data_IF_580975653392
#
_entry.id   IF_580975653392
#
_cell.length_a   1.000
_cell.length_b   1.000
_cell.length_c   1.000
_cell.angle_alpha   90.00
_cell.angle_beta   90.00
_cell.angle_gamma   90.00
#
_symmetry.space_group_name_H-M   'P 1'
#
loop_
_entity.id
_entity.type
_entity.pdbx_description
1 polymer ?
#
# COMPACT_ATOMS: atom_id res chain seq x y z
N UNK A 1 -20.29 2.72 -21.90
CA UNK A 1 -19.46 2.56 -20.53
C UNK A 1 -18.06 2.55 -20.95
N UNK A 2 -17.85 3.41 -20.30
CA UNK A 2 -15.70 3.55 -20.14
C UNK A 2 -15.44 2.23 -19.55
N UNK A 3 -14.41 1.33 -20.15
CA UNK A 3 -14.25 0.30 -19.15
C UNK A 3 -13.23 1.09 -18.56
N UNK A 4 -13.12 1.66 -17.49
CA UNK A 4 -12.76 2.51 -16.40
C UNK A 4 -11.58 1.25 -15.71
N UNK A 5 -10.04 1.19 -15.89
CA UNK A 5 -9.30 0.28 -15.73
C UNK A 5 -9.08 0.87 -14.04
N UNK A 6 -8.96 -0.16 -13.69
CA UNK A 6 -8.98 0.24 -11.90
C UNK A 6 -7.61 -0.03 -11.69
N UNK A 7 -7.28 1.28 -10.86
CA UNK A 7 -5.60 1.65 -10.08
C UNK A 7 -4.76 0.72 -9.89
N UNK A 8 -5.83 -0.73 -8.97
CA UNK A 8 -5.10 -2.04 -8.59
C UNK A 8 -4.53 -2.82 -9.60
N UNK A 9 -5.23 -2.96 -11.07
CA UNK A 9 -4.73 -3.65 -12.41
C UNK A 9 -3.39 -3.00 -12.75
N UNK A 10 -3.08 -1.93 -13.27
CA UNK A 10 -2.25 -1.03 -13.42
C UNK A 10 -0.95 -1.00 -12.26
N UNK A 11 -0.99 -0.68 -11.03
CA UNK A 11 0.21 -1.29 -9.99
C UNK A 11 0.95 -2.68 -9.99
N UNK A 12 -0.33 -3.93 -10.46
CA UNK A 12 -0.04 -4.97 -10.60
C UNK A 12 0.42 -5.26 -11.60
N UNK A 13 0.57 -5.22 -12.67
CA UNK A 13 1.23 -4.79 -14.13
C UNK A 13 2.56 -4.05 -14.25
N UNK A 14 2.21 -3.04 -13.33
CA UNK A 14 3.77 -2.56 -13.19
C UNK A 14 4.73 -3.32 -12.28
N UNK A 15 4.45 -3.89 -11.38
CA UNK A 15 5.48 -5.36 -10.57
C UNK A 15 5.22 -6.58 -10.85
N UNK A 16 4.62 -6.78 -12.11
CA UNK A 16 5.28 -7.82 -12.64
C UNK A 16 6.15 -7.89 -13.97
N UNK A 17 6.84 -6.98 -13.78
CA UNK A 17 8.49 -6.80 -14.56
C UNK A 17 9.31 -7.37 -13.41
N UNK A 18 9.94 -8.26 -13.90
CA UNK A 18 11.35 -9.13 -12.82
C UNK A 18 12.66 -7.95 -12.51
N UNK A 19 12.70 -6.88 -13.22
CA UNK A 19 13.75 -6.02 -12.90
C UNK A 19 13.09 -5.24 -11.79
N UNK A 20 11.98 -4.59 -11.95
CA UNK A 20 11.57 -3.77 -11.52
C UNK A 20 11.22 -3.99 -10.16
N UNK A 21 10.75 -5.59 -10.21
CA UNK A 21 10.13 -6.44 -8.53
C UNK A 21 11.33 -6.48 -7.53
N UNK A 22 12.19 -7.14 -9.01
CA UNK A 22 14.01 -7.31 -8.21
C UNK A 22 14.32 -6.24 -7.31
N UNK A 23 14.42 -5.19 -7.62
CA UNK A 23 15.16 -3.89 -7.71
C UNK A 23 14.38 -3.35 -6.39
N UNK A 24 12.96 -3.55 -6.16
CA UNK A 24 12.45 -3.31 -4.88
C UNK A 24 12.72 -4.07 -3.65
N UNK A 25 12.86 -5.53 -3.62
CA UNK A 25 13.32 -5.92 -2.86
C UNK A 25 14.74 -5.68 -2.51
N UNK A 26 15.37 -5.71 -3.53
CA UNK A 26 17.15 -5.53 -3.18
C UNK A 26 17.47 -4.23 -2.50
N UNK A 27 16.62 -2.81 -3.02
CA UNK A 27 16.81 -1.62 -2.33
C UNK A 27 16.17 -1.38 -1.28
N UNK A 28 15.08 -1.69 -0.70
CA UNK A 28 14.21 -1.81 0.35
C UNK A 28 14.91 -3.17 1.12
N UNK A 29 14.89 -4.11 1.23
CA UNK A 29 15.46 -5.06 2.17
C UNK A 29 16.68 -5.56 2.28
N UNK A 30 17.99 -5.43 1.08
CA UNK A 30 19.08 -6.28 1.25
C UNK A 30 20.21 -4.62 0.68
N UNK A 31 19.65 -3.35 0.92
CA UNK A 31 20.84 -2.40 1.03
C UNK A 31 21.07 -2.36 -0.46
N UNK A 32 20.41 -2.66 -1.42
CA UNK A 32 21.37 -2.27 -2.46
C UNK A 32 21.96 -3.40 -3.49
N UNK A 33 22.42 -4.68 -2.31
CA UNK A 33 23.13 -5.69 -2.89
C UNK A 33 21.91 -6.55 -3.37
N UNK A 34 22.52 -7.06 -4.76
CA UNK A 34 21.61 -7.95 -5.47
C UNK A 34 21.50 -9.23 -5.20
N UNK A 35 20.61 -9.43 -4.12
CA UNK A 35 20.37 -10.58 -3.78
C UNK A 35 18.67 -11.30 -4.47
N UNK A 36 18.01 -10.62 -5.08
CA UNK A 36 16.97 -11.10 -5.96
C UNK A 36 17.48 -11.15 -7.42
N UNK A 37 17.93 -11.69 -8.35
CA UNK A 37 18.01 -11.51 -9.57
C UNK A 37 16.44 -11.67 -10.54
N UNK A 38 16.31 -10.68 -11.37
CA UNK A 38 15.38 -10.71 -12.07
C UNK A 38 15.19 -12.02 -12.80
N UNK A 39 16.30 -12.50 -13.46
CA UNK A 39 16.24 -14.14 -14.36
C UNK A 39 16.24 -15.00 -13.66
N UNK A 40 16.22 -15.22 -12.48
CA UNK A 40 15.87 -16.25 -11.62
C UNK A 40 14.12 -15.87 -11.20
N UNK A 41 13.80 -15.50 -11.54
CA UNK A 41 12.39 -14.65 -11.17
C UNK A 41 11.11 -15.22 -12.13
N UNK A 42 10.67 -16.34 -11.65
CA UNK A 42 9.07 -17.00 -12.19
C UNK A 42 7.73 -16.08 -11.26
N UNK A 43 6.94 -16.58 -12.28
CA UNK A 43 5.56 -15.87 -11.69
C UNK A 43 5.33 -17.03 -10.82
N UNK A 44 4.05 -16.65 -9.35
CA UNK A 44 3.73 -18.21 -8.47
C UNK A 44 2.06 -17.83 -8.93
N UNK A 45 1.75 -18.66 -8.73
CA UNK A 45 -0.03 -18.84 -8.42
C UNK A 45 -0.28 -18.06 -7.17
N UNK A 46 -0.98 -16.78 -7.53
CA UNK A 46 -1.59 -16.08 -6.20
C UNK A 46 -2.94 -16.30 -6.14
N UNK A 47 -3.46 -17.28 -7.14
CA UNK A 47 -4.91 -17.30 -6.90
C UNK A 47 -4.67 -18.85 -5.47
N UNK A 48 -5.13 -19.07 -4.19
CA UNK A 48 -4.91 -19.95 -3.31
C UNK A 48 -6.89 -20.19 -3.61
N UNK A 49 -7.51 -20.19 -4.41
CA UNK A 49 -9.19 -20.67 -4.57
C UNK A 49 -9.00 -22.24 -3.90
N UNK A 50 -7.43 -22.87 -2.99
CA UNK A 50 -7.53 -23.78 -2.19
C UNK A 50 -8.23 -23.91 -1.07
N UNK A 51 -9.91 -23.69 -0.99
CA UNK A 51 -10.45 -24.21 0.16
C UNK A 51 -9.79 -24.70 1.27
N UNK A 52 -9.43 -23.35 2.17
CA UNK A 52 -9.29 -23.82 3.64
C UNK A 52 -10.38 -25.10 4.10
N UNK A 53 -10.38 -26.27 4.14
CA UNK A 53 -11.36 -26.96 4.51
C UNK A 53 -10.67 -26.80 6.46
N UNK A 54 -11.20 -26.42 7.16
CA UNK A 54 -10.77 -26.20 8.32
C UNK A 54 -12.17 -26.44 9.31
N UNK A 55 -12.79 -27.22 9.62
CA UNK A 55 -13.78 -27.98 10.50
C UNK A 55 -14.82 -27.54 10.06
N UNK A 56 -15.45 -28.29 8.30
CA UNK A 56 -16.43 -27.79 7.95
C UNK A 56 -17.23 -26.39 7.71
N UNK A 57 -15.97 -25.45 7.51
CA UNK A 57 -16.14 -24.55 7.33
C UNK A 57 -15.28 -24.08 6.06
N UNK A 58 -15.97 -23.70 4.82
CA UNK A 58 -15.30 -23.31 3.34
C UNK A 58 -15.03 -22.17 3.21
N UNK A 59 -14.01 -21.25 3.80
CA UNK A 59 -13.73 -20.09 3.36
C UNK A 59 -12.81 -19.62 1.59
N UNK A 60 -13.87 -19.16 1.19
CA UNK A 60 -12.61 -18.84 -0.25
C UNK A 60 -11.92 -17.81 -0.43
N UNK A 61 -11.01 -17.87 -0.05
CA UNK A 61 -9.73 -16.80 -0.27
C UNK A 61 -8.84 -17.05 -1.05
N UNK A 62 -9.62 -15.73 -2.03
CA UNK A 62 -9.53 -15.43 -3.31
C UNK A 62 -7.92 -14.89 -3.38
N UNK A 63 -7.31 -14.21 -3.05
CA UNK A 63 -5.74 -13.90 -3.80
C UNK A 63 -5.26 -13.50 -2.09
N UNK A 64 -3.64 -13.73 -2.39
CA UNK A 64 -2.76 -13.77 -1.19
C UNK A 64 -2.15 -12.18 -1.00
N UNK A 65 -1.24 -12.03 -2.32
CA UNK A 65 -0.30 -10.79 -2.82
C UNK A 65 -1.49 -10.54 -4.03
N UNK A 66 -0.80 -9.10 -4.67
CA UNK A 66 -1.06 -8.33 -5.67
C UNK A 66 -0.34 -9.06 -6.55
N UNK A 67 0.99 -9.28 -6.41
CA UNK A 67 2.31 -9.69 -7.50
C UNK A 67 3.26 -11.27 -6.46
N UNK A 68 3.05 -12.51 -6.68
CA UNK A 68 3.84 -13.08 -6.29
C UNK A 68 4.90 -14.14 -7.32
N UNK A 69 6.27 -14.27 -6.37
CA UNK A 69 7.61 -14.58 -7.68
C UNK A 69 7.80 -15.46 -6.65
N UNK A 70 8.67 -16.51 -7.43
CA UNK A 70 9.60 -17.31 -6.77
C UNK A 70 10.88 -17.08 -7.43
N UNK A 71 11.86 -17.32 -5.98
CA UNK A 71 13.38 -17.80 -6.79
C UNK A 71 13.58 -19.07 -6.90
N UNK A 72 14.51 -19.52 -7.32
CA UNK A 72 15.40 -20.54 -7.30
C UNK A 72 16.84 -21.04 -6.82
N UNK A 73 17.04 -20.48 -5.98
CA UNK A 73 18.56 -20.55 -5.72
C UNK A 73 19.45 -21.45 -5.35
N UNK A 74 19.65 -22.42 -5.94
CA UNK A 74 19.89 -23.78 -6.27
C UNK A 74 18.81 -24.37 -6.03
N UNK A 75 19.23 -25.17 -4.45
CA UNK A 75 17.92 -26.17 -4.18
C UNK A 75 16.83 -25.30 -3.64
N UNK A 76 17.27 -24.17 -2.88
CA UNK A 76 15.98 -23.54 -2.30
C UNK A 76 15.23 -22.25 -2.88
N UNK A 77 13.89 -22.57 -2.76
CA UNK A 77 13.20 -21.52 -3.09
C UNK A 77 12.60 -20.48 -2.23
N UNK A 78 12.89 -18.92 -2.77
CA UNK A 78 12.06 -18.02 -1.96
C UNK A 78 10.67 -17.85 -2.33
N UNK A 79 9.52 -17.45 -1.40
CA UNK A 79 8.55 -16.67 -2.72
C UNK A 79 8.34 -15.21 -1.88
N UNK A 80 8.32 -14.34 -3.32
CA UNK A 80 8.51 -13.35 -3.05
C UNK A 80 7.05 -12.57 -3.04
N UNK A 81 6.69 -11.60 -2.03
CA UNK A 81 4.95 -10.98 -2.30
C UNK A 81 4.94 -8.94 -2.42
N UNK A 82 4.47 -9.11 -3.19
CA UNK A 82 4.05 -7.48 -3.26
C UNK A 82 2.65 -7.23 -2.68
N UNK A 83 1.87 -6.47 -1.67
CA UNK A 83 1.03 -5.92 -1.24
C UNK A 83 0.79 -4.23 -1.94
N UNK A 84 -0.11 -3.54 -2.24
CA UNK A 84 -0.09 -2.71 -3.02
C UNK A 84 -1.31 -1.82 -2.09
N UNK A 85 -0.87 -0.61 -1.53
CA UNK A 85 -2.21 -0.07 -0.26
C UNK A 85 -1.89 1.40 -0.86
N UNK A 86 -3.48 2.01 -0.68
CA UNK A 86 -3.27 3.40 -1.30
C UNK A 86 -4.29 4.42 0.13
N UNK A 87 -4.43 2.89 0.78
CA UNK A 87 -4.91 3.59 2.20
C UNK A 87 -4.46 3.11 3.38
N UNK A 88 -4.15 3.67 4.64
CA UNK A 88 -3.87 2.85 5.64
C UNK A 88 -4.88 1.84 6.20
N UNK A 89 -4.02 0.90 6.37
CA UNK A 89 -5.33 -0.31 6.58
C UNK A 89 -5.03 -1.28 8.05
N UNK A 90 -5.52 -0.69 9.63
CA UNK A 90 -5.23 -0.90 10.32
C UNK A 90 -4.84 -2.85 10.98
N UNK A 91 -5.35 -3.18 9.85
CA UNK A 91 -5.05 -4.66 10.47
C UNK A 91 -3.82 -5.69 9.69
N UNK A 92 -3.05 -4.56 8.89
CA UNK A 92 -1.89 -5.20 7.69
C UNK A 92 -1.30 -5.84 8.56
N UNK A 93 -0.63 -5.75 9.59
CA UNK A 93 0.22 -6.87 9.88
C UNK A 93 -0.22 -8.27 9.81
N UNK A 94 -1.81 -8.43 10.42
CA UNK A 94 -2.38 -9.94 10.49
C UNK A 94 -2.65 -9.96 8.84
N UNK A 95 -3.42 -9.37 8.02
CA UNK A 95 -3.04 -9.38 6.93
C UNK A 95 -2.09 -10.11 5.76
N UNK A 96 -1.17 -9.80 6.32
CA UNK A 96 0.16 -10.50 5.84
C UNK A 96 0.84 -11.78 6.55
N UNK A 97 0.56 -11.79 7.66
CA UNK A 97 0.86 -12.68 8.43
C UNK A 97 -0.07 -14.07 7.48
N UNK A 98 -1.36 -13.65 7.26
CA UNK A 98 -2.31 -14.71 7.20
C UNK A 98 -2.39 -15.23 5.92
N UNK A 99 -1.40 -14.31 4.72
CA UNK A 99 -1.39 -14.45 3.70
C UNK A 99 0.08 -15.47 3.21
N UNK A 100 1.18 -14.63 4.11
CA UNK A 100 2.74 -15.61 4.42
C UNK A 100 1.86 -16.97 4.72
N UNK A 101 0.81 -17.35 5.90
CA UNK A 101 0.48 -19.06 6.44
C UNK A 101 0.09 -19.63 5.23
N UNK A 102 -1.04 -19.05 4.60
CA UNK A 102 -1.85 -19.68 3.59
C UNK A 102 -1.08 -20.28 1.86
N UNK A 103 0.30 -19.46 2.03
CA UNK A 103 1.65 -19.88 1.25
C UNK A 103 2.31 -21.66 1.78
N UNK A 104 2.58 -20.92 3.42
CA UNK A 104 3.01 -21.96 3.79
C UNK A 104 1.83 -23.41 3.65
N UNK A 105 0.85 -23.13 4.19
CA UNK A 105 -0.39 -24.29 3.96
C UNK A 105 -0.35 -25.02 2.70
N UNK A 106 -0.30 -23.88 1.75
CA UNK A 106 -0.20 -24.61 0.32
C UNK A 106 1.19 -25.43 -0.02
N UNK A 107 2.50 -25.14 0.42
CA UNK A 107 2.87 -25.95 -0.07
C UNK A 107 3.22 -27.02 1.01
N UNK A 108 2.88 -27.25 2.46
CA UNK A 108 2.75 -28.24 3.21
C UNK A 108 1.75 -29.35 2.80
N UNK A 109 0.74 -28.83 2.00
CA UNK A 109 -0.20 -29.99 1.00
C UNK A 109 -0.10 -30.42 0.16
N UNK A 110 0.40 -29.20 -0.77
CA UNK A 110 1.64 -29.69 -2.05
C UNK A 110 3.07 -31.39 -1.83
N UNK A 111 3.50 -30.87 -0.69
CA UNK A 111 4.45 -31.71 -0.03
C UNK A 111 3.47 -33.17 0.28
N UNK A 112 2.93 -32.95 1.43
CA UNK A 112 2.01 -33.70 1.67
C UNK A 112 1.12 -34.74 0.64
N UNK A 113 0.82 -34.37 -0.31
CA UNK A 113 0.12 -34.66 -1.68
C UNK A 113 1.48 -35.87 -2.45
N UNK A 114 2.28 -35.02 -2.66
CA UNK A 114 3.57 -36.08 -3.36
C UNK A 114 4.07 -37.05 -2.71
N UNK A 115 4.23 -36.86 -1.34
CA UNK A 115 4.50 -38.01 -0.24
C UNK A 115 3.08 -39.21 -0.52
N UNK A 116 2.01 -38.94 -0.46
CA UNK A 116 1.24 -40.16 -0.24
C UNK A 116 1.11 -41.05 -1.74
N UNK A 117 1.20 -39.70 -2.82
CA UNK A 117 1.34 -40.18 -4.22
C UNK A 117 2.58 -41.14 -4.32
N UNK A 118 3.80 -41.27 -3.66
CA UNK A 118 5.24 -41.91 -4.02
C UNK A 118 5.12 -43.02 -2.59
N UNK A 119 3.95 -42.84 -1.61
CA UNK A 119 3.60 -44.21 -0.90
C UNK A 119 5.13 -44.12 0.31
N UNK A 120 5.92 -43.58 0.63
CA UNK A 120 7.42 -42.80 0.79
C UNK A 120 6.96 -42.45 2.80
N UNK A 121 6.09 -42.52 3.51
CA UNK A 121 5.53 -42.25 4.36
C UNK A 121 5.53 -43.24 5.27
N UNK A 122 6.29 -43.38 6.68
CA UNK A 122 6.90 -44.40 7.42
C UNK A 122 6.53 -44.81 8.89
N UNK A 123 6.51 -43.45 9.71
CA UNK A 123 6.48 -43.54 10.88
C UNK A 123 4.90 -42.37 10.97
N UNK A 124 4.43 -43.00 12.14
CA UNK A 124 3.07 -42.43 12.79
C UNK A 124 2.79 -40.82 12.61
N UNK A 125 4.49 -40.14 13.36
CA UNK A 125 4.50 -38.80 13.25
C UNK A 125 4.31 -38.21 11.80
N UNK A 126 5.05 -38.51 10.76
CA UNK A 126 5.12 -38.36 9.81
C UNK A 126 3.66 -38.78 8.86
N UNK A 127 2.93 -40.00 9.11
CA UNK A 127 1.44 -40.47 8.85
C UNK A 127 0.66 -39.01 9.69
N UNK A 128 0.40 -38.37 10.60
CA UNK A 128 0.04 -37.56 11.41
C UNK A 128 0.16 -36.19 9.93
N UNK A 129 1.33 -35.49 9.96
CA UNK A 129 1.40 -34.54 9.23
C UNK A 129 1.59 -34.57 7.95
N UNK A 130 1.67 -35.53 7.28
CA UNK A 130 1.61 -35.76 5.84
C UNK A 130 2.88 -35.36 5.35
N UNK A 131 4.04 -34.38 6.52
CA UNK A 131 5.81 -34.04 6.34
C UNK A 131 6.89 -35.33 6.65
N UNK A 132 7.97 -35.38 6.30
CA UNK A 132 8.85 -35.91 7.07
C UNK A 132 9.52 -35.11 8.12
N UNK A 133 10.55 -35.63 8.24
CA UNK A 133 11.74 -34.84 9.62
C UNK A 133 12.28 -34.06 8.20
N UNK A 134 12.71 -34.36 7.38
CA UNK A 134 13.83 -33.70 6.66
C UNK A 134 12.88 -32.66 5.69
N UNK A 135 11.97 -32.83 5.45
CA UNK A 135 10.47 -31.94 4.53
C UNK A 135 10.98 -30.69 5.52
N UNK A 136 11.18 -29.34 4.82
CA UNK A 136 11.36 -27.80 4.98
C UNK A 136 10.34 -26.84 3.92
N UNK A 137 9.85 -26.21 4.41
CA UNK A 137 8.99 -24.86 3.62
C UNK A 137 10.20 -23.80 3.19
N UNK A 138 9.96 -22.96 1.82
CA UNK A 138 10.91 -22.23 1.70
C UNK A 138 10.13 -20.95 2.07
N UNK A 139 10.92 -20.14 2.70
CA UNK A 139 10.44 -18.72 3.22
C UNK A 139 9.91 -18.11 2.33
N UNK A 140 8.95 -17.30 2.81
CA UNK A 140 8.20 -16.26 2.45
C UNK A 140 8.79 -15.07 2.66
N UNK A 141 8.83 -13.84 1.44
CA UNK A 141 9.19 -12.47 2.19
C UNK A 141 7.81 -11.79 1.71
N UNK A 142 7.78 -10.96 2.33
CA UNK A 142 6.41 -9.73 1.52
C UNK A 142 6.53 -8.43 2.29
N UNK A 143 6.69 -7.49 0.92
CA UNK A 143 6.63 -5.62 1.05
C UNK A 143 4.85 -5.33 0.87
N UNK A 144 4.43 -4.70 1.74
CA UNK A 144 3.61 -3.65 1.90
C UNK A 144 4.06 -2.41 1.12
N UNK A 145 3.66 -1.97 -0.27
CA UNK A 145 3.98 -0.84 -0.81
C UNK A 145 3.17 -0.14 -0.84
N UNK A 146 3.28 1.10 0.11
CA UNK A 146 2.11 2.38 0.35
C UNK A 146 2.16 3.32 -0.28
N UNK A 147 1.06 3.88 -1.01
CA UNK A 147 1.02 5.30 -1.48
C UNK A 147 0.80 6.36 -1.35
N UNK A 148 -0.18 6.12 -0.05
CA UNK A 148 -0.97 7.14 0.53
C UNK A 148 0.29 8.42 0.60
N UNK A 149 -0.64 9.46 0.55
CA UNK A 149 -0.29 10.83 0.62
C UNK A 149 0.20 11.18 2.15
N UNK A 150 -0.63 10.71 2.85
CA UNK A 150 -0.48 10.87 4.19
C UNK A 150 0.74 9.63 4.82
N UNK A 151 1.39 9.96 6.31
CA UNK A 151 2.51 9.07 6.50
C UNK A 151 1.35 7.94 7.44
N UNK A 152 2.20 6.88 7.37
CA UNK A 152 1.40 5.45 7.29
C UNK A 152 1.52 5.85 9.19
N UNK A 153 0.38 5.56 9.70
CA UNK A 153 0.04 5.62 10.85
C UNK A 153 -0.46 4.25 11.59
N UNK A 154 -0.30 3.33 10.73
CA UNK A 154 -0.91 1.72 11.34
C UNK A 154 0.02 0.88 11.74
N UNK A 155 -0.20 0.32 12.38
CA UNK A 155 0.47 -1.47 12.69
C UNK A 155 1.88 -1.40 11.98
N UNK A 156 2.95 -1.56 12.51
CA UNK A 156 4.07 -2.87 11.55
C UNK A 156 4.32 -3.97 12.54
N UNK A 157 3.93 -4.45 13.60
CA UNK A 157 3.52 -5.63 14.09
C UNK A 157 2.15 -5.94 14.67
N UNK A 158 2.54 -7.38 14.69
CA UNK A 158 0.91 -7.84 15.33
C UNK A 158 0.85 -7.50 16.94
N UNK A 159 2.38 -7.56 17.83
CA UNK A 159 2.08 -6.93 18.70
C UNK A 159 1.36 -5.32 19.04
N UNK A 160 1.62 -4.68 18.15
CA UNK A 160 1.16 -3.29 17.82
C UNK A 160 -0.36 -3.38 18.03
N UNK A 161 -1.06 -4.56 17.55
CA UNK A 161 -2.44 -4.71 17.56
C UNK A 161 -2.83 -4.88 18.90
N UNK A 162 -2.26 -5.71 19.57
CA UNK A 162 -2.80 -6.42 21.05
C UNK A 162 -2.72 -5.83 22.14
N UNK A 163 -3.83 -6.19 22.87
CA UNK A 163 -3.41 -5.87 24.48
C UNK A 163 -2.90 -6.86 25.31
N UNK A 164 -1.66 -6.24 25.65
CA UNK A 164 -0.77 -7.83 25.87
C UNK A 164 -0.13 -7.44 27.46
N UNK A 165 -1.12 -8.17 28.45
CA UNK A 165 -0.52 -8.30 29.99
C UNK A 165 0.98 -8.14 30.11
N UNK A 166 1.83 -7.84 30.82
CA UNK A 166 3.15 -8.11 31.35
C UNK A 166 3.62 -8.82 31.32
N UNK A 167 2.93 -9.75 32.07
CA UNK A 167 3.48 -11.02 32.47
C UNK A 167 3.38 -12.02 30.97
N UNK A 168 2.90 -12.05 30.03
CA UNK A 168 2.29 -12.50 28.69
C UNK A 168 3.43 -12.22 27.65
N UNK A 169 4.03 -10.98 27.57
CA UNK A 169 4.74 -10.28 26.87
C UNK A 169 5.99 -11.66 26.49
N UNK A 170 6.54 -11.84 27.29
CA UNK A 170 7.67 -12.48 27.06
C UNK A 170 7.34 -13.63 26.18
N UNK A 171 6.34 -13.74 26.28
CA UNK A 171 5.96 -15.78 25.68
C UNK A 171 4.79 -15.57 24.21
N UNK A 172 4.93 -13.87 23.91
CA UNK A 172 3.57 -13.89 22.85
C UNK A 172 5.10 -13.66 21.13
N UNK A 173 4.41 -14.26 20.54
CA UNK A 173 5.24 -14.51 19.18
C UNK A 173 5.01 -13.13 18.16
N UNK A 174 5.71 -12.91 17.84
CA UNK A 174 5.40 -11.27 16.70
C UNK A 174 5.57 -11.47 15.70
N UNK A 175 4.94 -10.88 14.88
CA UNK A 175 5.05 -10.73 13.48
C UNK A 175 5.15 -9.37 12.69
N UNK A 176 6.35 -9.06 11.95
CA UNK A 176 6.73 -7.73 11.50
C UNK A 176 6.38 -7.93 9.82
N UNK A 177 5.42 -6.73 9.34
CA UNK A 177 5.68 -6.23 7.99
C UNK A 177 6.38 -5.55 7.50
N UNK A 178 7.41 -5.54 6.47
CA UNK A 178 8.03 -4.56 5.96
C UNK A 178 6.97 -3.68 4.91
N UNK A 179 7.27 -3.03 5.35
CA UNK A 179 6.77 -1.52 4.76
C UNK A 179 7.26 -0.44 4.02
N UNK A 180 7.04 -0.27 2.66
CA UNK A 180 7.67 0.71 2.18
C UNK A 180 6.60 2.06 2.12
N UNK A 181 6.88 3.42 2.49
CA UNK A 181 6.17 4.70 1.81
C UNK A 181 6.63 5.23 1.00
N UNK A 182 6.20 5.47 -0.04
CA UNK A 182 6.41 5.87 -1.33
C UNK A 182 7.00 7.51 -1.52
N UNK A 183 6.22 8.04 -0.16
CA UNK A 183 6.38 9.11 -0.08
C UNK A 183 8.06 9.39 0.91
N UNK A 184 8.58 8.61 1.89
CA UNK A 184 9.40 7.92 2.54
C UNK A 184 11.13 7.88 1.97
N UNK A 185 10.88 7.40 0.30
CA UNK A 185 11.94 6.66 -0.39
C UNK A 185 12.55 7.95 -0.94
N UNK A 186 12.71 8.72 -0.10
CA UNK A 186 14.16 9.60 -0.97
C UNK A 186 15.56 8.86 -0.75
N UNK A 187 15.99 8.85 -0.04
CA UNK A 187 17.09 8.08 0.73
C UNK A 187 17.41 6.70 0.02
N UNK A 188 16.10 6.16 -0.57
CA UNK A 188 16.47 4.76 -1.47
C UNK A 188 16.90 5.17 -2.73
N UNK A 189 17.98 4.68 -3.22
CA UNK A 189 18.85 4.26 -4.48
C UNK A 189 18.24 3.36 -5.53
N UNK A 190 16.87 3.09 -6.51
CA UNK A 190 16.84 2.22 -7.52
C UNK A 190 17.46 2.56 -8.36
N UNK A 191 18.08 0.92 -8.76
CA UNK A 191 18.45 0.87 -9.95
C UNK A 191 18.02 1.17 -11.21
N UNK A 192 16.46 0.69 -11.57
CA UNK A 192 15.43 0.50 -12.47
C UNK A 192 15.26 1.78 -11.82
N UNK A 193 15.32 2.72 -13.55
CA UNK A 193 14.61 4.15 -13.82
C UNK A 193 13.86 4.29 -13.46
N UNK A 194 12.66 3.20 -14.25
CA UNK A 194 11.27 3.64 -13.93
C UNK A 194 10.76 3.73 -13.01
N UNK A 195 11.47 2.78 -11.39
CA UNK A 195 10.92 2.86 -10.19
C UNK A 195 11.01 4.13 -9.73
N UNK A 196 12.81 4.60 -10.05
CA UNK A 196 13.00 6.26 -9.35
C UNK A 196 12.23 7.28 -9.79
N UNK A 197 11.93 7.22 -11.39
CA UNK A 197 11.02 8.36 -12.28
C UNK A 197 9.30 8.09 -11.69
N UNK A 198 8.66 6.97 -11.80
CA UNK A 198 7.35 6.81 -10.58
C UNK A 198 7.73 7.64 -8.84
N UNK A 199 8.31 6.96 -8.14
CA UNK A 199 8.68 7.38 -6.99
C UNK A 199 8.85 9.01 -6.59
N UNK A 200 9.81 9.25 -7.50
CA UNK A 200 10.30 10.82 -7.49
C UNK A 200 9.20 11.67 -7.80
N UNK A 201 7.87 11.39 -8.90
CA UNK A 201 7.40 12.21 -9.12
C UNK A 201 6.01 12.38 -8.42
N UNK A 202 5.52 10.71 -7.87
CA UNK A 202 4.71 10.80 -6.88
C UNK A 202 5.05 11.48 -5.68
N UNK A 203 6.30 11.49 -5.26
CA UNK A 203 6.88 12.22 -4.00
C UNK A 203 6.72 13.72 -4.29
N UNK A 204 7.38 14.22 -5.39
CA UNK A 204 7.02 15.71 -5.67
C UNK A 204 5.34 16.20 -5.75
N UNK A 205 4.12 15.63 -6.06
CA UNK A 205 3.10 15.73 -6.40
C UNK A 205 2.61 15.83 -4.62
N UNK A 206 3.36 15.06 -3.70
CA UNK A 206 2.54 15.06 -2.29
C UNK A 206 3.39 16.14 -1.78
N UNK A 207 4.45 16.42 -2.09
CA UNK A 207 4.96 17.88 -1.76
C UNK A 207 4.78 19.34 -2.23
N UNK A 208 3.66 18.84 -3.46
CA UNK A 208 3.20 20.16 -4.36
C UNK A 208 4.53 20.80 -4.53
N UNK A 209 5.35 20.37 -5.30
CA UNK A 209 6.82 20.98 -5.59
C UNK A 209 6.47 20.89 -6.97
N UNK A 210 5.82 21.54 -7.27
CA UNK A 210 5.33 21.69 -8.98
C UNK A 210 6.37 22.44 -9.75
N UNK A 211 7.40 23.33 -9.24
CA UNK A 211 8.59 23.57 -10.32
C UNK A 211 9.49 23.10 -9.93
N UNK A 212 9.88 22.18 -9.14
CA UNK A 212 11.04 20.95 -9.11
C UNK A 212 10.72 19.80 -10.56
N UNK A 213 9.15 19.07 -10.50
CA UNK A 213 9.17 18.46 -11.16
C UNK A 213 8.82 18.74 -12.80
N UNK A 214 8.26 20.51 -13.08
CA UNK A 214 8.33 20.65 -14.17
C UNK A 214 9.74 20.99 -14.78
N UNK A 215 10.71 21.60 -13.85
CA UNK A 215 12.42 21.52 -14.35
C UNK A 215 12.83 20.08 -14.40
N UNK A 216 12.19 19.19 -14.02
CA UNK A 216 12.99 17.77 -14.14
C UNK A 216 12.35 17.38 -15.14
N UNK A 217 11.33 17.33 -15.29
CA UNK A 217 10.17 16.02 -15.98
C UNK A 217 9.14 17.20 -16.96
N UNK A 218 9.33 18.35 -17.40
CA UNK A 218 8.74 18.99 -18.14
C UNK A 218 8.62 19.03 -19.57
N UNK A 219 9.51 18.73 -19.75
CA UNK A 219 10.47 18.22 -21.14
C UNK A 219 10.70 16.85 -21.62
N UNK A 220 10.85 16.04 -20.45
CA UNK A 220 10.73 14.76 -20.81
C UNK A 220 9.66 14.14 -21.52
N UNK A 221 9.72 13.22 -22.06
CA UNK A 221 8.86 12.30 -22.69
C UNK A 221 9.34 10.75 -21.60
N UNK A 222 7.66 10.59 -21.37
CA UNK A 222 7.47 9.13 -19.94
C UNK A 222 6.71 8.01 -21.00
N UNK A 223 6.97 6.80 -20.85
CA UNK A 223 6.65 6.09 -21.37
C UNK A 223 5.13 5.65 -20.66
N UNK A 224 4.00 5.46 -21.61
CA UNK A 224 2.80 5.21 -21.40
C UNK A 224 2.13 4.48 -19.80
N UNK A 225 2.75 3.54 -20.15
CA UNK A 225 2.94 2.40 -18.53
C UNK A 225 3.20 3.20 -17.69
N UNK A 226 4.26 3.75 -17.29
CA UNK A 226 4.45 4.73 -16.21
C UNK A 226 3.32 6.05 -15.83
N UNK A 227 3.03 6.77 -17.04
CA UNK A 227 2.05 7.44 -16.97
C UNK A 227 0.95 7.10 -16.37
N UNK A 228 0.20 6.11 -16.57
CA UNK A 228 -0.66 5.42 -16.06
C UNK A 228 -0.46 4.80 -14.71
N UNK A 229 0.18 4.18 -14.22
CA UNK A 229 1.04 4.24 -12.42
C UNK A 229 0.95 5.58 -11.99
N UNK A 230 1.69 6.59 -12.68
CA UNK A 230 1.48 8.14 -11.41
C UNK A 230 0.17 8.08 -11.57
N UNK A 231 -0.44 8.31 -12.75
CA UNK A 231 -2.27 8.58 -12.72
C UNK A 231 -3.12 7.56 -11.98
N UNK A 232 -2.87 6.35 -11.62
CA UNK A 232 -3.25 5.48 -10.80
C UNK A 232 -2.88 6.16 -9.55
N UNK A 233 -2.00 6.05 -9.01
CA UNK A 233 -1.44 6.49 -7.53
C UNK A 233 -1.99 7.83 -7.37
N UNK A 234 -2.25 9.36 -8.34
CA UNK A 234 -2.04 10.16 -7.43
C UNK A 234 -4.06 10.61 -7.49
N UNK A 235 -4.55 9.40 -8.39
CA UNK A 235 -6.33 9.54 -8.72
C UNK A 235 -6.50 10.45 -9.98
N UNK A 236 -5.69 10.64 -10.91
CA UNK A 236 -5.69 11.42 -11.83
C UNK A 236 -6.28 10.80 -13.14
N UNK A 237 -7.40 10.71 -13.40
CA UNK A 237 -8.23 9.93 -14.16
C UNK A 237 -7.86 10.51 -15.78
N UNK A 238 -7.51 11.93 -15.61
CA UNK A 238 -7.24 12.68 -16.96
C UNK A 238 -5.58 11.82 -17.42
N UNK A 239 -4.94 12.25 -16.53
CA UNK A 239 -3.65 11.32 -16.37
C UNK A 239 -3.63 10.13 -17.45
N UNK A 240 -4.13 8.65 -16.90
CA UNK A 240 -5.14 8.04 -17.40
C UNK A 240 -5.89 7.76 -18.86
N UNK A 241 -6.41 8.78 -18.68
CA UNK A 241 -7.19 8.84 -20.29
C UNK A 241 -6.17 9.37 -21.61
N UNK A 242 -5.36 10.25 -21.12
CA UNK A 242 -3.79 10.97 -21.94
C UNK A 242 -3.00 9.27 -22.31
N UNK A 243 -3.07 9.07 -21.17
CA UNK A 243 -2.30 7.90 -21.45
C UNK A 243 -2.43 6.71 -22.51
N UNK A 244 -3.44 6.22 -21.76
CA UNK A 244 -4.42 4.88 -22.93
C UNK A 244 -4.48 5.67 -24.43
N UNK A 245 -5.01 7.15 -24.57
CA UNK A 245 -4.59 7.48 -25.92
C UNK A 245 -3.55 7.83 -27.04
N UNK A 246 -2.43 7.92 -25.91
CA UNK A 246 -1.30 8.00 -27.12
C UNK A 246 -0.76 6.44 -26.67
N UNK A 247 -0.85 5.29 -25.92
CA UNK A 247 -0.63 4.20 -26.05
C UNK A 247 -1.27 3.62 -27.31
N UNK A 248 -2.20 3.87 -27.69
CA UNK A 248 -3.12 3.32 -28.85
C UNK A 248 -2.08 4.03 -30.28
N UNK A 249 -1.24 5.11 -30.24
CA UNK A 249 -0.76 6.14 -31.28
C UNK A 249 0.94 5.68 -30.82
N UNK A 250 1.24 4.43 -30.00
CA UNK A 250 2.36 4.29 -29.67
C UNK A 250 3.22 5.69 -29.57
N UNK A 251 2.77 6.39 -29.05
CA UNK A 251 3.18 7.63 -28.56
C UNK A 251 3.64 7.62 -27.01
N UNK A 252 4.66 8.61 -26.81
CA UNK A 252 5.04 9.16 -25.36
C UNK A 252 4.40 9.91 -25.01
N UNK A 253 4.19 9.97 -23.60
CA UNK A 253 3.25 11.77 -23.15
C UNK A 253 4.67 12.26 -22.61
N UNK A 254 3.70 13.86 -23.08
CA UNK A 254 4.66 15.04 -22.66
C UNK A 254 4.35 15.22 -21.32
N UNK A 255 4.94 14.84 -20.35
CA UNK A 255 4.36 15.47 -18.87
C UNK A 255 4.19 16.76 -18.70
N UNK A 256 4.66 18.03 -19.45
CA UNK A 256 4.42 18.91 -19.24
C UNK A 256 2.95 19.90 -18.89
N UNK A 257 1.66 18.89 -20.17
CA UNK A 257 0.55 19.21 -19.71
C UNK A 257 -0.24 18.39 -19.15
N UNK A 258 0.29 17.62 -18.71
CA UNK A 258 -0.10 16.29 -17.10
C UNK A 258 0.23 17.37 -16.10
N UNK A 259 1.41 17.43 -16.27
CA UNK A 259 1.44 18.24 -14.57
C UNK A 259 0.91 19.95 -14.37
N UNK A 260 1.06 20.46 -15.50
CA UNK A 260 -0.43 21.78 -15.50
C UNK A 260 -1.21 21.67 -14.97
N UNK A 261 -1.81 20.67 -15.05
CA UNK A 261 -3.12 20.06 -14.41
C UNK A 261 -3.17 19.66 -13.56
N UNK A 262 -2.44 18.64 -13.02
CA UNK A 262 -2.23 18.53 -11.65
C UNK A 262 -1.78 19.98 -10.41
N UNK A 263 -1.31 20.83 -11.26
CA UNK A 263 -1.04 22.10 -10.61
C UNK A 263 -2.05 22.80 -10.19
N UNK A 264 -3.23 23.35 -11.28
CA UNK A 264 -4.46 23.51 -11.48
C UNK A 264 -5.14 22.90 -10.26
N UNK A 265 -5.30 21.69 -10.39
CA UNK A 265 -6.24 20.61 -9.61
C UNK A 265 -5.38 21.04 -7.95
N UNK A 266 -4.42 20.95 -7.58
CA UNK A 266 -3.78 21.02 -6.85
C UNK A 266 -3.87 22.58 -5.59
N UNK A 267 -4.13 23.50 -7.04
CA UNK A 267 -4.18 25.18 -6.59
C UNK A 267 -5.85 25.73 -6.17
N UNK A 268 -6.49 24.47 -6.78
CA UNK A 268 -7.74 24.35 -6.51
C UNK A 268 -8.45 23.60 -5.36
N UNK A 269 -7.97 22.42 -4.85
CA UNK A 269 -8.21 22.14 -4.02
C UNK A 269 -7.60 23.28 -2.52
N UNK A 270 -6.30 23.30 -2.69
CA UNK A 270 -5.88 24.29 -1.91
C UNK A 270 -6.65 25.75 -1.40
N UNK A 271 -7.50 26.09 -2.98
CA UNK A 271 -8.14 27.51 -2.28
C UNK A 271 -9.80 27.25 -2.07
N UNK A 272 -10.05 25.90 -1.92
CA UNK A 272 -11.12 25.34 -1.48
C UNK A 272 -10.81 25.02 -0.04
N UNK A 273 -9.71 23.84 0.45
CA UNK A 273 -9.35 23.71 1.81
C UNK A 273 -8.85 25.19 2.24
N UNK A 274 -8.13 25.90 1.54
CA UNK A 274 -8.07 27.22 2.46
C UNK A 274 -9.19 28.43 3.03
N UNK A 275 -10.07 28.16 1.98
CA UNK A 275 -11.55 28.75 2.29
C UNK A 275 -12.34 28.24 3.34
N UNK A 276 -12.16 26.56 3.39
CA UNK A 276 -13.07 26.12 4.54
C UNK A 276 -12.63 25.78 5.81
N UNK A 277 -11.17 25.97 5.88
CA UNK A 277 -10.33 26.27 7.03
C UNK A 277 -10.24 27.38 7.52
N UNK A 278 -10.58 28.97 6.70
CA UNK A 278 -10.62 30.22 7.38
C UNK A 278 -12.06 30.02 7.47
N UNK A 279 -13.20 30.10 7.41
CA UNK A 279 -14.64 29.58 7.74
C UNK A 279 -14.76 28.71 9.01
N UNK A 280 -13.81 28.52 9.15
CA UNK A 280 -13.85 27.55 10.41
C UNK A 280 -12.64 28.03 11.73
N UNK A 281 -12.29 28.65 11.63
CA UNK A 281 -11.52 29.47 12.28
C UNK A 281 -11.88 31.13 12.65
N UNK A 282 -12.68 31.39 11.42
CA UNK A 282 -13.52 32.70 12.04
C UNK A 282 -14.64 32.51 13.06
N UNK A 283 -15.32 30.89 12.32
CA UNK A 283 -16.33 30.70 13.58
C UNK A 283 -15.66 30.73 14.54
N UNK A 284 -15.14 29.73 15.00
CA UNK A 284 -13.95 29.69 16.18
C UNK A 284 -13.76 30.51 16.99
N UNK A 285 -13.50 31.58 16.12
CA UNK A 285 -12.89 32.90 16.78
C UNK A 285 -14.62 33.64 17.32
N UNK A 286 -15.35 33.55 16.43
CA UNK A 286 -16.66 34.57 16.70
C UNK A 286 -17.52 33.73 17.67
N UNK A 287 -17.63 32.55 18.05
CA UNK A 287 -17.58 31.46 19.30
C UNK A 287 -17.07 32.05 20.42
N UNK A 288 -16.11 32.13 20.26
CA UNK A 288 -14.96 32.36 21.96
C UNK A 288 -15.04 33.73 22.07
N UNK A 289 -15.35 34.76 21.13
CA UNK A 289 -15.45 36.23 21.26
C UNK A 289 -17.14 36.24 22.00
N UNK A 290 -17.85 35.39 21.63
CA UNK A 290 -19.67 35.50 22.10
C UNK A 290 -19.63 34.36 23.76
N UNK A 291 -19.20 33.31 23.63
CA UNK A 291 -18.61 33.00 25.01
C UNK A 291 -17.79 33.60 25.85
N UNK A 292 -17.13 34.78 25.89
CA UNK A 292 -16.51 35.70 26.89
C UNK A 292 -17.19 36.64 27.18
N UNK A 293 -18.38 36.91 26.14
CA UNK A 293 -19.17 37.93 27.10
C UNK A 293 -20.74 37.23 27.74
N UNK A 294 -20.88 35.83 27.93
CA UNK A 294 -21.50 35.24 28.49
C UNK A 294 -22.70 34.61 27.80
N UNK A 295 -22.59 34.78 26.50
CA UNK A 295 -24.11 34.18 25.82
C UNK A 295 -23.93 32.74 25.75
N UNK A 296 -24.82 32.27 25.94
CA UNK A 296 -25.31 30.70 26.25
C UNK A 296 -25.18 30.17 24.17
N UNK A 297 -25.13 29.04 24.34
CA UNK A 297 -25.06 27.93 23.31
C UNK A 297 -26.20 28.66 22.07
N UNK A 298 -27.28 28.12 22.61
CA UNK A 298 -28.34 28.49 21.57
C UNK A 298 -28.74 29.80 21.23
N UNK A 299 -28.37 30.74 22.05
CA UNK A 299 -28.05 32.20 21.68
C UNK A 299 -26.90 32.48 20.70
N UNK A 300 -25.81 31.72 21.02
CA UNK A 300 -24.76 32.10 19.76
C UNK A 300 -24.90 31.52 18.34
N UNK A 301 -25.78 30.33 18.34
CA UNK A 301 -26.08 29.20 17.38
C UNK A 301 -27.17 30.38 16.51
N UNK A 302 -28.02 30.64 17.01
CA UNK A 302 -28.87 32.05 16.31
C UNK A 302 -28.48 32.87 15.76
N UNK A 303 -27.74 34.00 16.54
CA UNK A 303 -26.51 35.19 16.02
C UNK A 303 -25.46 34.76 15.18
N UNK A 304 -25.23 32.90 14.87
CA UNK A 304 -24.41 33.22 13.55
C UNK A 304 -24.91 32.21 12.41
N UNK A 305 -26.51 32.05 13.05
CA UNK A 305 -26.88 31.11 11.43
C UNK A 305 -26.26 30.07 11.23
N UNK A 306 -25.81 29.38 12.14
CA UNK A 306 -24.97 27.96 12.80
C UNK A 306 -25.88 27.29 13.46
N UNK A 307 -26.23 25.64 13.36
CA UNK A 307 -26.15 24.66 13.91
C UNK A 307 -26.30 24.72 15.03
N UNK A 308 -27.12 24.29 16.47
CA UNK A 308 -26.86 23.93 18.14
C UNK A 308 -25.34 23.42 18.27
N UNK A 309 -25.75 21.59 17.31
CA UNK A 309 -24.88 20.83 17.59
C UNK A 309 -23.21 21.37 16.98
N UNK A 310 -22.96 22.11 15.87
CA UNK A 310 -22.25 22.75 15.75
C UNK A 310 -21.02 23.55 16.61
N UNK A 311 -22.39 24.51 17.31
CA UNK A 311 -21.13 25.31 18.25
C UNK A 311 -20.78 24.57 19.57
N UNK A 312 -21.91 23.77 19.92
CA UNK A 312 -21.00 22.91 21.14
C UNK A 312 -20.07 22.18 20.86
N UNK A 313 -19.69 21.28 19.54
CA UNK A 313 -18.59 20.95 19.30
C UNK A 313 -17.68 22.07 19.38
N UNK A 314 -17.64 22.87 18.80
CA UNK A 314 -16.58 24.10 18.82
C UNK A 314 -15.79 24.57 20.46
N UNK A 315 -17.58 24.47 21.14
CA UNK A 315 -17.16 25.23 22.76
C UNK A 315 -16.35 23.78 23.50
N UNK A 316 -16.45 22.62 23.07
CA UNK A 316 -15.47 21.18 23.70
C UNK A 316 -14.65 21.38 23.64
N UNK A 317 -13.93 21.78 21.42
CA UNK A 317 -12.78 21.89 21.55
C UNK A 317 -11.87 22.83 22.13
N UNK A 318 -12.67 24.10 22.53
CA UNK A 318 -12.04 25.29 23.33
C UNK A 318 -11.85 25.38 24.77
N UNK A 319 -12.75 23.86 25.06
CA UNK A 319 -12.35 23.74 26.96
C UNK A 319 -11.51 22.35 26.47
N UNK A 320 -10.95 21.83 25.64
CA UNK A 320 -9.99 20.60 26.26
C UNK A 320 -8.81 20.74 25.51
N UNK A 321 -8.55 21.65 25.64
CA UNK A 321 -7.53 22.54 24.60
C UNK A 321 -6.76 23.30 25.83
N UNK A 322 -7.24 23.22 27.31
CA UNK A 322 -7.35 23.96 28.36
C UNK A 322 -6.50 22.62 29.23
#
# INVERSE_FOLDING_TARGET
TQNKIKPDMILKEFWRDNERFADLFNTVLFKENEVVKPEDLSEADTDLSSVLKMNGHAETIQRIFDVVKKTANGVDYIIWGIENQETVHYAMPLRHMLNDSLIYLKECNEISAKHRKVKDIRSSGEFLSGLKKEDRLHPVVSICVYYGENEWDGPLHLTDMLEIPNEVKPIISDYKMNLVQVRECIDFRFRNTDISTVFEIIQMIYERDYKKMNALYGEKRIDTELALVIGAVTNSQRIIDQALELEVKGEEINMCKALEELEQKGREEGYISGIETGKKELLRQQVEKKLSKGKNVEKIADELEEEVSVIRKIIEDLQGEV
#
